data_IF_911020125735
#
_entry.id   IF_911020125735
#
_cell.length_a   1.000
_cell.length_b   1.000
_cell.length_c   1.000
_cell.angle_alpha   90.00
_cell.angle_beta   90.00
_cell.angle_gamma   90.00
#
_symmetry.space_group_name_H-M   'P 1'
#
loop_
_entity.id
_entity.type
_entity.pdbx_description
1 polymer ?
#
# COMPACT_ATOMS: atom_id res chain seq x y z
N UNK A 1 -18.66 2.78 -10.72
CA UNK A 1 -18.35 3.99 -9.67
C UNK A 1 -20.13 4.21 -9.76
N UNK A 2 -20.12 4.45 -8.62
CA UNK A 2 -22.01 4.99 -7.91
C UNK A 2 -21.68 5.93 -6.57
N UNK A 3 -22.47 7.20 -6.61
CA UNK A 3 -22.77 7.74 -5.65
C UNK A 3 -23.87 7.32 -4.98
N UNK A 4 -23.30 7.13 -3.11
CA UNK A 4 -24.81 6.43 -2.35
C UNK A 4 -24.53 7.62 -1.30
N UNK A 5 -25.48 8.22 -0.79
CA UNK A 5 -26.28 8.52 0.65
C UNK A 5 -26.16 7.52 1.55
N UNK A 6 -25.24 7.64 2.74
CA UNK A 6 -25.20 7.23 3.96
C UNK A 6 -25.54 7.74 4.85
N UNK A 7 -27.12 8.28 5.04
CA UNK A 7 -27.57 8.72 6.42
C UNK A 7 -27.00 10.44 6.08
N UNK A 8 -26.68 11.39 6.73
CA UNK A 8 -25.88 12.60 6.47
C UNK A 8 -24.82 12.63 5.50
N UNK A 9 -24.22 11.57 5.05
CA UNK A 9 -22.81 11.49 4.39
C UNK A 9 -22.91 11.07 3.24
N UNK A 10 -21.97 11.35 2.23
CA UNK A 10 -22.38 11.24 0.90
C UNK A 10 -20.71 10.48 0.53
N UNK A 11 -21.13 9.33 -0.33
CA UNK A 11 -19.61 8.28 -0.22
C UNK A 11 -19.92 7.80 -1.78
N UNK A 12 -18.51 8.22 -2.20
CA UNK A 12 -18.58 7.26 -3.70
C UNK A 12 -17.80 5.57 -3.23
N UNK A 13 -18.39 4.96 -4.00
CA UNK A 13 -18.53 3.42 -3.94
C UNK A 13 -17.78 3.03 -5.32
N UNK A 14 -16.67 2.29 -5.02
CA UNK A 14 -15.95 1.95 -6.40
C UNK A 14 -16.26 0.38 -6.51
N UNK A 15 -15.85 -0.01 -8.07
CA UNK A 15 -16.44 -1.28 -8.59
C UNK A 15 -15.43 -1.85 -8.84
N UNK A 16 -14.41 -2.42 -7.94
CA UNK A 16 -13.31 -2.90 -8.35
C UNK A 16 -13.12 -3.72 -8.84
N UNK A 17 -12.14 -4.26 -10.27
CA UNK A 17 -12.40 -5.93 -11.29
C UNK A 17 -11.27 -6.46 -10.44
N UNK A 18 -11.29 -7.46 -9.61
CA UNK A 18 -10.65 -8.31 -9.02
C UNK A 18 -9.27 -9.04 -10.01
N UNK A 19 -10.16 -9.42 -11.60
CA UNK A 19 -9.06 -10.16 -12.01
C UNK A 19 -7.80 -8.94 -12.51
N UNK A 20 -8.83 -7.72 -12.72
CA UNK A 20 -7.91 -6.53 -13.41
C UNK A 20 -6.68 -6.00 -12.04
N UNK A 21 -6.97 -6.14 -10.78
CA UNK A 21 -6.13 -6.02 -9.31
C UNK A 21 -5.25 -7.31 -9.52
N UNK A 22 -5.43 -8.57 -9.69
CA UNK A 22 -4.76 -9.63 -9.89
C UNK A 22 -3.70 -9.31 -10.84
N UNK A 23 -4.07 -9.04 -12.13
CA UNK A 23 -2.91 -8.76 -13.63
C UNK A 23 -2.44 -7.79 -13.33
N UNK A 24 -3.20 -6.68 -12.68
CA UNK A 24 -2.19 -5.31 -12.76
C UNK A 24 -1.06 -5.86 -11.50
N UNK A 25 -1.11 -6.30 -10.56
CA UNK A 25 0.02 -6.47 -9.47
C UNK A 25 0.48 -7.79 -10.17
N UNK A 26 0.50 -8.42 -10.85
CA UNK A 26 1.25 -9.54 -11.42
C UNK A 26 2.26 -8.71 -12.51
N UNK A 27 1.88 -8.18 -13.41
CA UNK A 27 2.42 -7.10 -14.39
C UNK A 27 3.65 -6.27 -13.25
N UNK A 28 3.18 -5.64 -11.80
CA UNK A 28 4.29 -4.94 -11.25
C UNK A 28 5.31 -6.09 -10.31
N UNK A 29 5.48 -7.61 -10.74
CA UNK A 29 6.18 -8.58 -10.54
C UNK A 29 5.97 -9.25 -9.21
N UNK A 30 4.38 -9.34 -8.40
CA UNK A 30 4.04 -9.78 -7.61
C UNK A 30 3.44 -10.90 -7.91
N UNK A 31 3.36 -12.00 -7.03
CA UNK A 31 1.99 -12.96 -7.27
C UNK A 31 1.47 -12.27 -6.41
N UNK A 32 -0.15 -12.52 -6.69
CA UNK A 32 -1.07 -12.00 -6.08
C UNK A 32 -2.18 -12.67 -5.85
N UNK A 33 -2.32 -13.37 -4.46
CA UNK A 33 -4.02 -13.28 -4.41
C UNK A 33 -4.99 -12.23 -4.11
N UNK A 34 -6.04 -12.62 -4.26
CA UNK A 34 -6.97 -11.15 -4.30
C UNK A 34 -8.30 -11.93 -3.33
N UNK A 35 -8.45 -11.36 -1.96
CA UNK A 35 -10.09 -11.59 -1.40
C UNK A 35 -10.68 -10.00 -1.46
N UNK A 36 -11.82 -10.44 -1.81
CA UNK A 36 -13.17 -9.27 -2.28
C UNK A 36 -14.03 -9.16 -1.32
N UNK A 37 -14.20 -7.82 -0.92
CA UNK A 37 -15.32 -7.77 0.15
C UNK A 37 -16.38 -6.60 -0.74
N UNK A 38 -17.47 -6.28 -0.04
CA UNK A 38 -18.36 -5.22 -0.67
C UNK A 38 -17.51 -3.76 -0.25
N UNK A 39 -16.74 -3.90 0.63
CA UNK A 39 -15.93 -2.48 1.06
C UNK A 39 -14.43 -2.23 0.89
N UNK A 40 -13.79 -3.47 0.50
CA UNK A 40 -12.63 -3.33 0.30
C UNK A 40 -12.44 -4.52 -0.38
N UNK A 41 -10.92 -4.70 -0.69
CA UNK A 41 -10.54 -5.47 -2.07
C UNK A 41 -8.70 -5.68 -0.93
N UNK A 42 -8.86 -6.91 -0.54
CA UNK A 42 -7.39 -7.42 0.10
C UNK A 42 -6.68 -7.98 -1.31
N UNK A 43 -5.38 -7.42 -1.00
CA UNK A 43 -4.11 -8.18 -2.03
C UNK A 43 -2.96 -8.55 -1.64
N UNK A 44 -3.05 -9.50 -1.20
CA UNK A 44 -1.85 -10.30 -0.41
C UNK A 44 -0.83 -10.40 -1.93
N UNK A 45 0.42 -10.05 -1.55
CA UNK A 45 1.21 -9.80 -2.09
C UNK A 45 2.78 -10.37 -1.57
N UNK A 46 3.36 -11.36 -2.87
CA UNK A 46 4.32 -11.89 -2.87
C UNK A 46 5.23 -12.14 -3.86
N UNK A 47 6.72 -11.43 -3.63
CA UNK A 47 7.76 -11.19 -4.63
C UNK A 47 8.69 -12.25 -4.87
N UNK A 48 8.23 -13.48 -5.48
CA UNK A 48 8.72 -14.98 -4.85
C UNK A 48 10.18 -14.87 -5.75
N UNK A 49 10.21 -14.03 -7.28
CA UNK A 49 11.48 -13.73 -8.28
C UNK A 49 12.61 -12.53 -7.82
N UNK A 50 12.45 -12.37 -6.37
CA UNK A 50 13.09 -11.35 -5.66
C UNK A 50 14.50 -11.67 -5.13
N UNK A 51 15.84 -11.46 -5.03
CA UNK A 51 16.82 -11.63 -4.66
C UNK A 51 16.99 -10.99 -2.50
N UNK A 52 15.96 -9.80 -2.98
CA UNK A 52 16.11 -8.90 -1.88
C UNK A 52 15.16 -8.52 -1.47
N UNK A 53 14.73 -7.86 -0.09
CA UNK A 53 13.51 -7.55 0.48
C UNK A 53 12.70 -6.68 -0.13
N UNK A 54 11.30 -6.59 -0.05
CA UNK A 54 11.10 -5.22 -0.64
C UNK A 54 11.32 -3.54 -0.55
N UNK A 55 11.10 -2.59 -0.55
CA UNK A 55 11.70 -1.46 -0.73
C UNK A 55 11.42 -0.86 -0.08
N UNK A 56 10.33 -1.20 1.46
CA UNK A 56 10.09 -0.53 2.55
C UNK A 56 10.75 -0.18 3.55
N UNK A 57 10.79 0.97 3.88
CA UNK A 57 12.11 1.37 4.49
C UNK A 57 11.88 2.81 5.66
N UNK A 58 12.72 2.79 6.63
CA UNK A 58 12.08 3.81 7.76
C UNK A 58 12.66 5.18 7.03
N UNK A 59 11.89 6.34 7.03
CA UNK A 59 12.03 7.48 6.57
C UNK A 59 13.51 8.49 7.69
N UNK A 60 12.89 7.92 9.05
CA UNK A 60 13.56 8.28 10.09
C UNK A 60 15.09 7.77 10.16
N UNK A 61 15.76 7.16 9.25
CA UNK A 61 16.73 6.56 9.59
C UNK A 61 17.95 7.53 8.68
N UNK A 62 18.71 8.32 9.48
CA UNK A 62 19.39 8.92 8.75
C UNK A 62 20.27 8.43 7.63
N UNK A 63 20.83 6.63 7.25
CA UNK A 63 20.81 5.71 6.09
C UNK A 63 20.41 6.23 4.69
N UNK A 64 18.61 6.78 5.01
CA UNK A 64 17.56 6.55 4.00
C UNK A 64 17.69 7.68 3.51
N UNK A 65 18.44 9.00 4.14
CA UNK A 65 17.73 10.56 4.09
C UNK A 65 17.88 10.84 2.40
N UNK A 66 18.64 9.72 1.46
CA UNK A 66 19.01 10.05 0.27
C UNK A 66 17.69 9.91 -0.45
N UNK A 67 17.20 8.94 0.17
CA UNK A 67 16.10 7.58 -0.42
C UNK A 67 14.96 8.56 -0.30
N UNK A 68 14.21 8.78 1.26
CA UNK A 68 13.14 9.76 0.93
C UNK A 68 13.15 10.39 0.19
N UNK A 69 13.89 11.42 -0.35
CA UNK A 69 13.63 12.73 -0.98
C UNK A 69 13.44 11.88 -2.42
N UNK A 70 13.40 10.40 -2.74
CA UNK A 70 13.18 10.07 -4.10
C UNK A 70 11.84 9.20 -4.26
N UNK A 71 11.36 8.98 -3.09
CA UNK A 71 10.10 8.37 -2.55
C UNK A 71 8.80 9.13 -3.34
N UNK A 72 7.93 8.36 -4.17
CA UNK A 72 6.68 8.39 -4.65
C UNK A 72 5.60 8.49 -3.50
N UNK A 73 5.51 7.71 -2.32
CA UNK A 73 4.86 7.09 -1.71
C UNK A 73 5.49 7.23 -0.61
N UNK A 74 4.79 7.64 0.21
CA UNK A 74 4.99 7.38 2.07
C UNK A 74 3.78 6.64 2.94
N UNK A 75 4.14 6.33 3.75
CA UNK A 75 3.32 4.86 4.52
C UNK A 75 3.41 5.51 6.20
N UNK A 76 2.30 5.39 6.59
CA UNK A 76 2.15 5.57 7.97
C UNK A 76 2.68 4.51 8.78
N UNK A 77 3.46 4.33 9.52
CA UNK A 77 3.62 3.27 10.31
C UNK A 77 3.31 2.97 11.45
N UNK A 78 2.04 3.55 12.34
CA UNK A 78 1.36 3.39 12.67
C UNK A 78 -0.12 2.64 12.59
N UNK A 79 -0.46 3.06 11.19
CA UNK A 79 -1.94 2.66 10.46
C UNK A 79 -1.88 1.68 9.32
N UNK A 80 -0.80 1.81 8.65
CA UNK A 80 -0.68 1.20 7.55
C UNK A 80 -1.00 2.35 6.62
N UNK A 81 -1.89 3.53 6.55
CA UNK A 81 -2.04 4.01 5.82
C UNK A 81 -1.14 5.10 4.53
N UNK A 82 -1.20 4.51 3.28
CA UNK A 82 -0.76 5.30 2.08
C UNK A 82 -0.84 6.52 1.87
N UNK A 83 -0.34 7.66 2.05
CA UNK A 83 -0.36 9.09 1.88
C UNK A 83 -1.18 9.60 0.84
N UNK A 84 -2.44 9.76 0.86
CA UNK A 84 -3.55 10.33 0.12
C UNK A 84 -3.72 9.52 -1.03
N UNK A 85 -4.09 8.15 -0.42
CA UNK A 85 -4.31 7.28 -1.30
C UNK A 85 -5.37 6.34 -0.29
N UNK A 86 -6.78 5.85 -0.78
CA UNK A 86 -7.55 4.70 -0.48
C UNK A 86 -6.70 3.64 0.01
N UNK A 87 -5.83 3.06 0.19
CA UNK A 87 -4.89 2.25 0.27
C UNK A 87 -4.85 2.34 1.83
N UNK A 88 -4.18 0.95 2.30
CA UNK A 88 -3.45 0.84 3.46
C UNK A 88 -2.51 -0.64 3.69
N UNK A 89 -1.34 -0.40 4.04
CA UNK A 89 -0.60 -1.91 4.20
C UNK A 89 -0.50 -1.93 5.25
N UNK A 90 -0.12 -3.20 5.33
CA UNK A 90 0.72 -4.53 6.52
C UNK A 90 1.64 -4.97 6.08
N UNK A 91 2.44 -4.93 7.16
CA UNK A 91 3.72 -6.70 6.59
C UNK A 91 2.81 -7.60 6.89
N UNK A 92 2.89 -8.95 6.11
CA UNK A 92 3.25 -10.15 6.37
C UNK A 92 3.79 -11.07 7.38
N UNK A 93 3.23 -11.51 8.10
CA UNK A 93 3.92 -11.90 9.15
C UNK A 93 4.42 -13.81 9.00
N UNK A 94 5.85 -14.31 8.77
CA UNK A 94 5.98 -15.76 9.25
C UNK A 94 5.32 -16.00 10.52
N UNK A 95 5.38 -17.68 10.16
CA UNK A 95 4.84 -18.28 11.77
C UNK A 95 6.05 -18.04 13.07
N UNK A 96 6.90 -17.32 12.76
CA UNK A 96 7.25 -16.92 14.04
C UNK A 96 6.98 -15.44 14.13
N UNK A 97 5.86 -15.06 14.06
CA UNK A 97 5.82 -13.43 14.10
C UNK A 97 6.49 -12.39 13.17
N UNK A 98 7.45 -12.73 12.43
CA UNK A 98 8.32 -11.52 11.92
C UNK A 98 7.74 -11.15 10.46
N UNK A 99 8.34 -9.94 10.08
CA UNK A 99 7.55 -9.34 9.11
C UNK A 99 8.43 -10.32 7.81
N UNK A 100 7.88 -10.60 6.70
CA UNK A 100 7.91 -11.62 5.66
C UNK A 100 9.02 -10.58 4.56
N UNK A 101 10.12 -10.20 4.50
CA UNK A 101 10.99 -9.58 3.96
C UNK A 101 10.55 -9.39 2.40
N UNK A 102 9.68 -10.38 1.74
CA UNK A 102 9.44 -10.57 0.62
C UNK A 102 7.75 -10.15 0.26
N UNK A 103 7.05 -10.13 1.10
CA UNK A 103 5.47 -10.16 1.16
C UNK A 103 4.62 -9.14 2.12
N UNK A 104 3.48 -8.46 1.49
CA UNK A 104 2.82 -7.50 2.05
C UNK A 104 1.55 -7.60 1.90
N UNK A 105 0.82 -7.34 2.55
CA UNK A 105 -0.70 -7.26 2.32
C UNK A 105 -1.27 -5.86 2.29
N UNK A 106 -1.89 -5.79 1.31
CA UNK A 106 -2.51 -4.22 0.88
C UNK A 106 -3.75 -4.15 0.67
N UNK A 107 -5.12 -3.63 1.38
CA UNK A 107 -6.25 -3.26 1.50
C UNK A 107 -6.39 -2.11 0.66
N UNK A 108 -7.23 -2.22 -0.15
CA UNK A 108 -7.99 -1.32 -0.93
C UNK A 108 -9.26 -0.90 -0.87
N UNK A 109 -9.90 0.30 -0.27
CA UNK A 109 -11.24 0.66 0.61
C UNK A 109 -12.04 1.23 -0.76
N UNK A 110 -13.20 0.57 -1.04
CA UNK A 110 -14.02 0.95 -1.97
C UNK A 110 -15.07 1.93 -1.33
N UNK A 111 -15.32 2.30 -0.29
CA UNK A 111 -16.11 3.09 0.22
C UNK A 111 -15.10 4.57 0.40
N UNK A 112 -14.85 5.52 -0.10
CA UNK A 112 -14.62 6.88 0.30
C UNK A 112 -15.79 7.90 -0.03
N UNK A 113 -15.49 9.12 1.19
CA UNK A 113 -15.84 10.19 1.24
C UNK A 113 -16.17 11.15 -0.41
N UNK A 114 -17.66 11.54 -0.64
CA UNK A 114 -17.52 12.21 -1.81
C UNK A 114 -16.70 13.49 -2.20
N UNK A 115 -16.22 13.69 -1.23
CA UNK A 115 -15.31 14.94 -1.36
C UNK A 115 -13.77 14.46 -1.17
N UNK A 116 -13.41 13.22 -1.11
CA UNK A 116 -11.60 12.46 -1.37
C UNK A 116 -11.21 13.26 -3.09
N UNK A 117 -10.25 13.31 -2.60
CA UNK A 117 -9.45 13.82 -3.52
C UNK A 117 -8.06 13.08 -3.70
N UNK A 118 -7.31 12.67 -4.71
CA UNK A 118 -5.91 12.48 -4.75
C UNK A 118 -5.08 13.40 -4.90
N UNK A 119 -3.87 13.13 -4.77
CA UNK A 119 -2.74 14.47 -5.27
C UNK A 119 -3.09 15.79 -5.95
N UNK A 120 -2.79 16.73 -5.42
CA UNK A 120 -2.99 17.93 -6.56
C UNK A 120 -4.52 18.00 -6.65
N UNK A 121 -5.77 17.81 -6.03
CA UNK A 121 -6.69 17.63 -5.92
C UNK A 121 -7.76 17.11 -7.16
N UNK A 122 -7.10 16.21 -7.98
CA UNK A 122 -7.77 15.06 -9.01
C UNK A 122 -8.78 14.69 -7.89
N UNK A 123 -9.76 14.33 -9.16
CA UNK A 123 -11.02 13.54 -8.76
C UNK A 123 -10.84 12.54 -9.23
N UNK A 124 -10.92 11.23 -7.74
CA UNK A 124 -10.95 9.92 -8.07
C UNK A 124 -12.21 8.97 -8.73
N UNK A 125 -11.71 8.12 -9.94
CA UNK A 125 -12.64 7.34 -10.75
C UNK A 125 -11.12 5.57 -10.30
N UNK A 126 -11.87 5.23 -10.94
CA UNK A 126 -11.47 3.82 -10.81
C UNK A 126 -10.21 3.92 -12.16
N UNK A 127 -10.04 4.21 -12.76
CA UNK A 127 -8.65 3.98 -13.94
C UNK A 127 -7.55 4.61 -13.21
N UNK A 128 -8.09 6.11 -12.64
CA UNK A 128 -7.13 6.63 -11.54
C UNK A 128 -6.23 5.95 -10.63
N UNK A 129 -7.52 5.20 -9.72
CA UNK A 129 -7.20 4.43 -8.66
C UNK A 129 -5.86 3.42 -9.14
N UNK A 130 -6.48 2.56 -9.83
CA UNK A 130 -5.60 1.39 -10.64
C UNK A 130 -4.09 2.16 -10.98
N UNK A 131 -3.88 3.18 -11.41
CA UNK A 131 -3.14 3.62 -11.88
C UNK A 131 -1.94 4.13 -11.33
N UNK A 132 -2.63 4.47 -9.76
CA UNK A 132 -1.63 4.77 -8.63
C UNK A 132 -1.70 3.63 -8.00
N UNK A 133 -2.41 2.26 -7.49
CA UNK A 133 -2.13 1.31 -7.24
C UNK A 133 -1.29 0.64 -7.63
N UNK A 134 -0.86 0.46 -9.33
CA UNK A 134 0.40 -0.24 -9.56
C UNK A 134 1.67 0.77 -9.71
N UNK A 135 1.15 2.23 -9.42
CA UNK A 135 2.53 2.71 -9.35
C UNK A 135 3.15 2.07 -7.83
N UNK A 136 2.45 2.24 -7.18
CA UNK A 136 2.64 1.76 -5.66
C UNK A 136 3.68 0.59 -5.18
N UNK A 137 2.70 -0.23 -6.38
CA UNK A 137 2.89 -1.72 -6.40
C UNK A 137 4.95 -1.93 -6.96
N UNK A 138 4.85 -0.91 -8.04
CA UNK A 138 6.27 -0.65 -9.28
C UNK A 138 7.11 -0.24 -8.02
N UNK A 139 6.77 0.56 -7.16
CA UNK A 139 7.73 1.45 -6.23
C UNK A 139 8.07 0.98 -5.53
N UNK A 140 7.34 -0.11 -4.74
CA UNK A 140 7.94 -0.95 -3.60
C UNK A 140 8.65 -2.29 -3.91
N UNK A 141 8.93 -2.45 -6.01
CA UNK A 141 9.85 -2.98 -6.35
C UNK A 141 10.98 -2.71 -6.29
N UNK A 142 10.78 -1.22 -7.25
CA UNK A 142 11.99 -0.63 -8.14
C UNK A 142 12.31 0.67 -7.31
N UNK A 143 11.99 1.53 -6.73
CA UNK A 143 12.00 2.79 -6.24
C UNK A 143 12.02 3.48 -4.68
N UNK A 144 10.98 2.69 -4.00
CA UNK A 144 11.52 2.19 -2.42
C UNK A 144 10.06 3.53 -1.82
N UNK A 145 9.81 2.84 -1.02
CA UNK A 145 8.66 3.74 -0.28
C UNK A 145 8.77 3.99 1.42
N UNK A 146 8.66 5.10 1.55
CA UNK A 146 9.53 5.71 3.13
C UNK A 146 7.85 5.01 4.16
N UNK A 147 8.66 4.65 5.35
CA UNK A 147 7.72 4.38 6.49
C UNK A 147 7.74 5.97 7.32
N UNK A 148 6.87 6.55 7.66
CA UNK A 148 6.67 7.68 8.79
C UNK A 148 6.05 7.39 9.78
N UNK A 149 6.62 7.95 10.92
CA UNK A 149 5.99 7.95 12.69
C UNK A 149 6.82 6.39 12.81
N UNK A 150 5.42 5.84 14.15
CA UNK A 150 6.00 4.93 14.66
C UNK A 150 5.61 3.67 14.34
N UNK A 151 6.78 2.61 14.22
CA UNK A 151 6.39 1.48 13.19
C UNK A 151 5.73 0.24 13.82
N UNK A 152 4.17 0.47 14.43
CA UNK A 152 3.27 -0.10 15.24
C UNK A 152 2.82 -1.14 14.28
N UNK A 153 2.16 -0.60 13.12
CA UNK A 153 1.44 -1.76 11.98
C UNK A 153 2.30 -2.17 11.01
N UNK A 154 3.45 -1.28 10.73
CA UNK A 154 3.97 -1.41 9.12
C UNK A 154 5.33 -0.95 9.81
N UNK A 155 6.39 -2.47 9.16
CA UNK A 155 7.61 -2.25 10.41
C UNK A 155 8.87 -2.22 8.59
N UNK A 156 10.02 -1.37 8.46
CA UNK A 156 10.84 -1.36 7.16
C UNK A 156 11.18 -3.11 7.49
N UNK A 157 10.98 -2.97 5.73
CA UNK A 157 11.64 -4.21 5.09
C UNK A 157 13.13 -4.59 4.70
N UNK A 158 13.44 -3.08 4.47
CA UNK A 158 14.67 -2.83 3.56
C UNK A 158 15.16 -1.77 4.47
N UNK A 159 16.61 -2.08 4.44
CA UNK A 159 17.62 -1.29 5.58
C UNK A 159 18.11 -2.01 6.68
N UNK A 160 18.67 -1.52 7.83
CA UNK A 160 19.20 -2.36 9.17
C UNK A 160 17.58 -2.09 9.81
N UNK A 161 17.09 -3.15 9.84
CA UNK A 161 16.10 -3.97 10.00
C UNK A 161 16.24 -4.42 11.95
N UNK A 162 17.26 -4.54 11.99
CA UNK A 162 17.95 -4.80 13.47
C UNK A 162 17.62 -3.88 14.74
N UNK A 163 16.37 -3.75 15.63
CA UNK A 163 16.04 -3.22 16.58
C UNK A 163 15.10 -4.05 16.80
N UNK A 164 15.12 -4.71 17.95
CA UNK A 164 13.69 -4.99 18.69
C UNK A 164 13.29 -3.76 19.43
N UNK A 165 11.87 -4.01 19.61
CA UNK A 165 11.16 -3.10 20.46
C UNK A 165 12.00 -2.76 21.84
N UNK A 166 12.21 -1.84 22.68
CA UNK A 166 12.52 -1.47 23.83
C UNK A 166 11.24 -1.64 24.77
#
# INVERSE_FOLDING_TARGET
>A
MQLLQAGTHQVVVLELDTDLLRQGAEETGFVCEVTDTPRSSLLELSALDRDGPLLLFDASDPTNTGWFSRCQFYVDGRTGGVLQTPFVVANKRDAGGRPHSRALSVQVFKELPSHFRLPGRQPLNEKVLYAVLFNFLSALQKVGVGICGPTTVVRPLAGRVDAPPR
#
